data_IF_433577861248
#
_entry.id   IF_433577861248
#
_cell.length_a   1.000
_cell.length_b   1.000
_cell.length_c   1.000
_cell.angle_alpha   90.00
_cell.angle_beta   90.00
_cell.angle_gamma   90.00
#
_symmetry.space_group_name_H-M   'P 1'
#
loop_
_entity.id
_entity.type
_entity.pdbx_description
1 polymer ?
#
# COMPACT_ATOMS: atom_id res chain seq x y z
N UNK A 1 1.11 4.05 23.00
CA UNK A 1 1.63 5.09 22.18
C UNK A 1 2.40 4.17 21.65
N UNK A 2 3.01 4.79 19.63
CA UNK A 2 3.24 4.45 18.64
C UNK A 2 4.89 4.36 19.08
N UNK A 3 5.66 3.17 19.30
CA UNK A 3 6.81 3.22 19.17
C UNK A 3 7.74 2.83 18.11
N UNK A 4 8.56 3.76 17.67
CA UNK A 4 9.33 4.08 16.83
C UNK A 4 11.32 4.38 17.13
N UNK A 5 12.02 4.13 16.51
CA UNK A 5 13.04 4.22 16.80
C UNK A 5 14.16 4.23 15.33
N UNK A 6 15.12 5.40 14.93
CA UNK A 6 15.65 5.43 14.08
C UNK A 6 16.67 4.36 13.57
N UNK A 7 16.97 3.90 12.99
CA UNK A 7 17.73 2.57 12.38
C UNK A 7 18.91 2.86 10.92
N UNK A 8 19.70 2.35 11.16
CA UNK A 8 21.16 2.04 9.99
C UNK A 8 20.33 1.41 8.80
N UNK A 9 19.93 2.52 7.84
CA UNK A 9 19.09 2.16 6.77
C UNK A 9 20.44 1.28 5.80
N UNK A 10 19.83 0.16 5.02
CA UNK A 10 21.02 -0.33 3.82
C UNK A 10 20.21 0.35 3.00
N UNK A 11 21.08 1.41 1.83
CA UNK A 11 20.05 1.98 0.76
C UNK A 11 21.71 2.25 -0.54
N UNK A 12 20.71 2.38 -1.73
CA UNK A 12 21.85 2.67 -2.79
C UNK A 12 22.57 4.04 -2.35
N UNK A 13 23.94 3.81 -2.87
CA UNK A 13 24.60 5.15 -3.37
C UNK A 13 23.51 6.14 -4.07
N UNK A 14 24.24 7.16 -4.13
CA UNK A 14 23.26 8.07 -4.68
C UNK A 14 23.09 8.16 -6.38
N UNK A 15 24.32 8.06 -6.91
CA UNK A 15 24.59 7.11 -8.47
C UNK A 15 23.62 6.15 -8.85
N UNK A 16 23.47 5.45 -8.11
CA UNK A 16 22.31 3.96 -8.13
C UNK A 16 21.13 3.86 -8.08
N UNK A 17 20.68 4.89 -7.33
CA UNK A 17 19.21 4.87 -6.52
C UNK A 17 18.13 4.70 -7.57
N UNK A 18 18.51 5.52 -9.00
CA UNK A 18 17.58 5.46 -9.97
C UNK A 18 17.85 3.90 -10.69
N UNK A 19 18.51 3.20 -10.71
CA UNK A 19 18.38 1.59 -11.10
C UNK A 19 18.25 0.71 -9.70
N UNK A 20 18.24 1.13 -8.74
CA UNK A 20 17.83 0.54 -8.00
C UNK A 20 16.39 -0.13 -7.53
N UNK A 21 15.70 1.49 -7.36
CA UNK A 21 14.46 1.89 -6.49
C UNK A 21 13.07 1.65 -7.93
N UNK A 22 12.44 0.03 -7.13
CA UNK A 22 11.41 -0.14 -8.21
C UNK A 22 10.01 0.26 -7.29
N UNK A 23 9.25 -0.40 -8.35
CA UNK A 23 7.69 -0.55 -7.76
C UNK A 23 7.48 -1.49 -6.94
N UNK A 24 6.41 -1.48 -5.63
CA UNK A 24 6.11 -2.53 -4.89
C UNK A 24 5.59 -3.95 -5.72
N UNK A 25 6.27 -5.09 -5.09
CA UNK A 25 6.56 -6.22 -5.84
C UNK A 25 4.69 -6.68 -6.12
N UNK A 26 3.87 -6.17 -5.52
CA UNK A 26 2.25 -6.26 -5.60
C UNK A 26 1.43 -5.53 -6.63
N UNK A 27 2.50 -4.93 -7.10
CA UNK A 27 1.54 -3.67 -8.18
C UNK A 27 1.94 -4.49 -9.39
N UNK A 28 2.75 -5.16 -9.89
CA UNK A 28 3.20 -5.90 -11.37
C UNK A 28 3.00 -7.54 -11.10
N UNK A 29 3.47 -7.98 -12.17
CA UNK A 29 3.42 -9.19 -12.04
C UNK A 29 4.81 -9.54 -12.29
N UNK A 30 5.50 -11.14 -12.88
CA UNK A 30 6.35 -11.42 -12.98
C UNK A 30 7.23 -10.99 -14.11
N UNK A 31 6.21 -10.85 -15.36
CA UNK A 31 6.49 -10.72 -16.72
C UNK A 31 6.64 -9.22 -17.05
N UNK A 32 5.97 -8.50 -15.99
CA UNK A 32 5.88 -6.75 -16.28
C UNK A 32 7.53 -6.69 -15.26
N UNK A 33 7.72 -7.37 -14.67
CA UNK A 33 9.23 -7.71 -13.59
C UNK A 33 10.64 -7.51 -14.36
N UNK A 34 10.16 -8.23 -14.94
CA UNK A 34 11.31 -9.05 -16.35
C UNK A 34 11.58 -8.22 -16.96
N UNK A 35 10.45 -7.26 -17.73
CA UNK A 35 10.48 -6.48 -19.27
C UNK A 35 10.73 -5.09 -18.00
N UNK A 36 10.46 -5.16 -16.86
CA UNK A 36 11.29 -3.43 -16.10
C UNK A 36 12.72 -3.55 -15.34
N UNK A 37 13.22 -5.08 -15.52
CA UNK A 37 14.31 -5.17 -14.97
C UNK A 37 14.97 -5.36 -16.33
N UNK A 38 14.85 -5.27 -17.40
CA UNK A 38 15.28 -5.90 -18.47
C UNK A 38 16.80 -4.87 -18.59
N UNK A 39 18.21 -5.37 -18.94
CA UNK A 39 19.26 -4.71 -19.05
C UNK A 39 19.58 -3.61 -17.52
N UNK A 40 18.74 -4.38 -16.91
CA UNK A 40 19.01 -3.61 -15.49
C UNK A 40 19.81 -4.37 -14.03
N UNK A 41 20.92 -4.91 -14.10
CA UNK A 41 21.04 -5.69 -13.10
C UNK A 41 21.22 -5.22 -11.72
N UNK A 42 21.10 -3.99 -11.41
CA UNK A 42 20.74 -3.08 -10.00
C UNK A 42 19.34 -3.40 -9.63
N UNK A 43 18.60 -3.75 -10.51
CA UNK A 43 16.70 -3.69 -10.55
C UNK A 43 16.59 -4.55 -8.94
N UNK A 44 15.93 -3.57 -8.14
CA UNK A 44 15.48 -4.09 -6.76
C UNK A 44 14.23 -5.65 -7.36
N UNK A 45 13.66 -5.38 -8.05
CA UNK A 45 13.12 -6.35 -8.77
C UNK A 45 14.06 -8.42 -8.46
N UNK A 46 15.08 -8.52 -8.80
CA UNK A 46 16.23 -9.28 -8.65
C UNK A 46 15.96 -9.72 -7.25
N UNK A 47 15.63 -8.66 -6.23
CA UNK A 47 15.84 -9.28 -4.70
C UNK A 47 14.35 -9.58 -4.15
N UNK A 48 13.07 -8.65 -4.85
CA UNK A 48 11.90 -8.63 -4.19
C UNK A 48 11.04 -9.72 -5.52
N UNK A 49 10.66 -10.03 -6.57
CA UNK A 49 10.81 -11.04 -7.43
C UNK A 49 12.03 -12.26 -8.28
N UNK A 50 12.61 -12.82 -7.37
CA UNK A 50 13.87 -13.38 -7.76
C UNK A 50 13.07 -14.30 -8.82
N UNK A 51 11.89 -14.50 -9.07
CA UNK A 51 11.64 -15.88 -10.37
C UNK A 51 12.34 -15.06 -11.55
N UNK A 52 12.41 -14.09 -11.88
CA UNK A 52 12.65 -12.85 -13.28
C UNK A 52 14.16 -13.06 -13.17
N UNK A 53 14.92 -14.27 -12.65
CA UNK A 53 16.36 -14.57 -12.86
C UNK A 53 16.45 -16.17 -13.34
N UNK A 54 15.27 -16.45 -13.30
CA UNK A 54 14.83 -18.08 -13.91
C UNK A 54 14.20 -18.09 -15.44
N UNK A 55 14.09 -19.52 -15.96
CA UNK A 55 12.98 -19.27 -17.28
C UNK A 55 11.57 -18.48 -16.91
N UNK A 56 11.02 -17.73 -17.90
CA UNK A 56 9.37 -17.50 -17.60
C UNK A 56 8.57 -18.76 -17.17
N UNK A 57 7.67 -18.86 -15.97
CA UNK A 57 6.61 -19.79 -16.07
C UNK A 57 7.34 -20.43 -14.44
N UNK A 58 8.62 -20.39 -14.12
CA UNK A 58 9.26 -20.69 -12.82
C UNK A 58 8.44 -20.73 -11.57
N UNK A 59 7.97 -21.12 -10.94
CA UNK A 59 6.63 -20.84 -9.46
C UNK A 59 7.47 -19.91 -8.65
N UNK A 60 6.86 -19.05 -8.04
CA UNK A 60 7.56 -17.78 -7.30
C UNK A 60 7.51 -18.42 -6.22
N UNK A 61 7.03 -19.21 -5.57
CA UNK A 61 6.47 -20.08 -4.55
C UNK A 61 8.08 -21.08 -4.54
N UNK A 62 8.68 -21.28 -5.29
CA UNK A 62 9.72 -22.60 -5.46
C UNK A 62 10.86 -22.34 -4.37
N UNK A 63 11.73 -23.15 -3.52
CA UNK A 63 12.89 -22.61 -2.77
C UNK A 63 14.01 -22.68 -3.28
N UNK A 64 14.16 -22.70 -4.91
CA UNK A 64 15.38 -21.85 -5.20
C UNK A 64 14.99 -20.40 -5.63
N UNK A 65 14.13 -19.95 -6.18
CA UNK A 65 13.77 -18.44 -6.02
C UNK A 65 13.88 -17.30 -5.00
N UNK A 66 13.74 -18.33 -3.45
CA UNK A 66 13.74 -17.90 -2.01
C UNK A 66 15.31 -17.94 -2.15
N UNK A 67 16.27 -18.91 -2.22
CA UNK A 67 17.39 -18.53 -2.44
C UNK A 67 17.91 -17.79 -2.85
N UNK A 68 17.60 -17.43 -4.43
CA UNK A 68 18.06 -16.84 -5.32
C UNK A 68 18.21 -14.99 -4.34
N UNK A 69 16.71 -14.79 -3.57
CA UNK A 69 16.48 -13.55 -3.35
C UNK A 69 17.62 -13.27 -2.44
N UNK A 70 18.20 -14.18 -1.64
CA UNK A 70 19.53 -14.16 -0.50
C UNK A 70 21.02 -13.55 -1.17
N UNK A 71 20.82 -14.73 -2.35
CA UNK A 71 21.96 -14.64 -3.13
C UNK A 71 22.55 -12.85 -3.91
N UNK A 72 21.24 -12.57 -4.46
CA UNK A 72 20.78 -11.27 -5.28
C UNK A 72 21.46 -10.44 -4.35
N UNK A 73 20.39 -9.97 -2.94
CA UNK A 73 20.37 -9.24 -1.62
C UNK A 73 21.89 -9.21 -0.78
N UNK A 74 22.40 -10.40 -0.87
CA UNK A 74 23.74 -10.24 -0.50
C UNK A 74 25.19 -9.72 -1.70
N UNK A 75 24.80 -10.15 -2.55
CA UNK A 75 25.69 -9.59 -4.03
C UNK A 75 25.70 -8.21 -4.19
N UNK A 76 24.29 -7.77 -4.35
CA UNK A 76 24.14 -5.85 -4.12
C UNK A 76 25.02 -5.52 -3.29
N UNK A 77 24.78 -6.07 -1.69
CA UNK A 77 26.09 -5.11 -0.95
C UNK A 77 27.54 -5.75 -0.70
N UNK A 78 27.54 -6.74 -1.59
CA UNK A 78 28.92 -7.16 -1.76
C UNK A 78 29.42 -6.03 -2.67
N UNK A 79 29.04 -5.92 -4.40
CA UNK A 79 29.28 -4.68 -5.06
C UNK A 79 28.74 -3.39 -4.58
N UNK A 80 28.89 -2.95 -3.27
CA UNK A 80 28.06 -1.99 -2.83
C UNK A 80 27.57 -1.11 -3.90
N UNK A 81 26.46 -1.40 -4.08
CA UNK A 81 24.74 -1.15 -4.72
C UNK A 81 24.01 -0.94 -3.90
N UNK A 82 23.85 -1.58 -2.09
CA UNK A 82 23.25 -1.45 -1.21
C UNK A 82 24.43 -0.96 -0.11
N UNK A 83 24.69 -0.11 0.68
CA UNK A 83 25.54 0.08 1.18
C UNK A 83 24.31 0.26 3.03
N UNK A 84 24.93 -0.30 3.82
CA UNK A 84 24.57 0.18 5.53
C UNK A 84 25.23 1.30 5.89
N UNK A 85 24.19 2.68 6.33
CA UNK A 85 24.24 3.65 6.95
C UNK A 85 25.28 3.07 8.28
N UNK A 86 26.53 4.01 8.44
CA UNK A 86 27.29 4.12 9.77
C UNK A 86 26.66 4.33 11.43
N UNK A 87 25.39 4.93 11.13
CA UNK A 87 24.73 5.27 12.30
C UNK A 87 22.80 5.51 11.84
N UNK A 88 22.35 5.24 13.41
CA UNK A 88 21.10 5.20 13.06
C UNK A 88 20.84 6.59 12.70
N UNK A 89 19.33 6.70 11.60
CA UNK A 89 18.95 7.64 11.20
C UNK A 89 17.04 7.85 11.13
N UNK A 90 16.49 8.80 11.17
CA UNK A 90 15.61 9.03 10.68
C UNK A 90 15.66 9.03 9.50
N UNK A 91 14.49 9.15 8.78
CA UNK A 91 14.78 9.91 7.06
C UNK A 91 13.06 10.40 6.84
N UNK A 92 13.15 11.59 5.68
CA UNK A 92 11.71 11.58 5.27
C UNK A 92 12.18 11.35 3.64
N UNK A 93 10.63 10.61 3.21
CA UNK A 93 10.63 10.05 2.28
C UNK A 93 9.41 10.89 1.23
N UNK A 94 9.73 11.54 0.03
CA UNK A 94 8.57 12.38 -0.13
C UNK A 94 8.35 11.71 -1.88
N UNK A 95 7.05 11.53 -2.26
CA UNK A 95 6.67 11.51 -3.70
C UNK A 95 5.61 12.64 -4.01
N UNK A 96 5.80 12.94 -5.26
CA UNK A 96 5.08 14.19 -6.26
C UNK A 96 4.46 13.71 -6.79
N UNK A 97 3.30 13.66 -7.43
CA UNK A 97 2.55 12.73 -8.39
C UNK A 97 1.47 14.31 -8.76
N UNK A 98 1.36 14.46 -9.66
CA UNK A 98 0.04 15.83 -10.36
C UNK A 98 0.20 16.95 -9.66
N UNK A 99 1.55 17.46 -9.28
CA UNK A 99 2.41 18.61 -8.83
C UNK A 99 2.03 18.84 -7.13
N UNK A 100 1.15 17.75 -6.50
CA UNK A 100 1.10 17.33 -5.22
C UNK A 100 2.43 16.22 -4.76
N UNK A 101 2.76 16.77 -3.44
CA UNK A 101 3.55 15.91 -2.61
C UNK A 101 3.64 15.79 -1.42
N UNK A 102 3.56 14.55 -0.75
CA UNK A 102 3.46 13.59 0.06
C UNK A 102 4.58 13.05 1.14
N UNK A 103 4.59 13.75 2.16
CA UNK A 103 6.30 13.34 3.11
C UNK A 103 5.67 12.60 4.28
N UNK A 104 6.67 11.70 4.24
CA UNK A 104 6.49 10.70 5.00
C UNK A 104 7.95 10.17 5.90
N UNK A 105 8.20 10.27 7.29
CA UNK A 105 8.80 9.66 7.72
C UNK A 105 9.20 8.59 7.66
N UNK A 106 10.63 7.97 7.35
CA UNK A 106 11.14 6.68 7.48
C UNK A 106 11.26 5.99 8.90
N UNK A 107 10.83 5.17 9.34
CA UNK A 107 11.09 4.97 10.67
C UNK A 107 11.24 3.15 11.30
N UNK A 108 11.39 2.43 11.71
CA UNK A 108 11.36 1.50 12.09
C UNK A 108 10.17 1.42 13.30
N UNK A 109 9.06 0.75 13.11
CA UNK A 109 8.10 0.54 13.87
C UNK A 109 7.72 -0.58 14.81
N UNK A 110 7.50 -0.46 16.35
CA UNK A 110 7.78 -1.64 16.84
C UNK A 110 6.70 -2.88 16.80
N UNK A 111 7.06 -4.36 16.43
CA UNK A 111 6.01 -5.69 16.45
C UNK A 111 5.16 -5.56 17.69
N UNK A 112 5.21 -5.22 18.78
CA UNK A 112 3.85 -5.22 19.95
C UNK A 112 3.04 -4.53 19.77
N UNK A 113 3.78 -2.92 19.24
CA UNK A 113 2.48 -1.96 18.67
C UNK A 113 1.63 -2.89 17.68
N UNK A 114 1.79 -3.56 16.92
CA UNK A 114 1.46 -4.78 15.86
C UNK A 114 0.70 -5.51 16.58
N UNK A 115 1.25 -6.20 17.77
CA UNK A 115 0.45 -7.20 17.89
C UNK A 115 -0.47 -7.05 18.74
N UNK A 116 -0.27 -5.71 19.46
CA UNK A 116 -1.08 -5.22 20.64
C UNK A 116 -2.79 -4.17 19.87
N UNK A 117 -2.57 -4.14 18.67
CA UNK A 117 -3.22 -2.91 18.04
C UNK A 117 -3.15 -1.97 18.31
N UNK A 118 -2.09 -1.18 18.62
CA UNK A 118 -1.21 -0.12 18.41
C UNK A 118 -1.00 0.54 16.89
N UNK A 119 -0.72 -0.35 15.87
CA UNK A 119 -0.80 -0.07 14.83
C UNK A 119 -2.42 -0.96 14.68
N UNK A 120 -2.64 -0.15 13.92
CA UNK A 120 -4.36 -0.47 13.55
C UNK A 120 -4.52 -0.96 12.43
N UNK A 121 -5.22 -1.81 11.86
CA UNK A 121 -5.59 -2.14 10.18
C UNK A 121 -6.74 -1.78 9.83
N UNK A 122 -6.97 -2.04 9.02
CA UNK A 122 -8.91 -1.81 8.48
C UNK A 122 -8.67 -2.83 7.23
N UNK A 123 -7.76 -4.02 6.96
CA UNK A 123 -8.05 -4.78 6.07
C UNK A 123 -7.58 -6.21 6.44
N UNK A 124 -8.09 -7.66 6.04
CA UNK A 124 -7.67 -8.84 6.65
C UNK A 124 -6.63 -9.26 5.72
N UNK A 125 -5.94 -9.60 6.12
CA UNK A 125 -4.62 -10.39 5.05
C UNK A 125 -5.01 -12.01 4.62
N UNK A 126 -4.16 -12.48 3.72
CA UNK A 126 -4.70 -13.59 3.39
C UNK A 126 -3.54 -14.37 3.52
N UNK A 127 -3.69 -15.28 4.28
CA UNK A 127 -2.69 -16.18 4.80
C UNK A 127 -1.90 -16.92 3.61
N UNK A 128 -1.90 -17.15 2.44
CA UNK A 128 -1.21 -17.89 1.33
C UNK A 128 0.14 -16.96 0.97
N UNK A 129 -0.49 -15.37 1.23
CA UNK A 129 0.27 -14.15 0.64
C UNK A 129 1.06 -13.82 2.16
N UNK A 130 1.02 -13.80 3.36
CA UNK A 130 1.14 -13.48 4.40
C UNK A 130 2.33 -14.70 4.98
N UNK A 131 2.28 -15.92 4.66
CA UNK A 131 3.07 -16.81 4.52
C UNK A 131 4.48 -16.31 3.28
N UNK A 132 4.32 -16.36 2.42
CA UNK A 132 5.06 -15.76 1.10
C UNK A 132 5.57 -14.66 1.66
N UNK A 133 5.55 -13.73 2.30
CA UNK A 133 6.30 -12.41 2.59
C UNK A 133 7.16 -13.06 4.04
N UNK A 134 6.26 -13.31 4.80
CA UNK A 134 7.33 -13.90 6.16
C UNK A 134 8.68 -14.87 5.71
N UNK A 135 8.57 -15.79 4.89
CA UNK A 135 9.57 -16.29 4.08
C UNK A 135 10.47 -15.45 3.55
N UNK A 136 10.04 -14.79 2.82
CA UNK A 136 10.84 -13.77 2.02
C UNK A 136 11.84 -12.83 3.40
N UNK A 137 10.96 -12.36 4.10
CA UNK A 137 11.77 -11.70 5.46
C UNK A 137 12.62 -12.38 6.41
N UNK A 138 12.06 -13.85 6.99
CA UNK A 138 13.17 -14.54 7.17
C UNK A 138 14.03 -15.41 6.59
N UNK A 139 14.56 -15.03 5.59
CA UNK A 139 15.18 -15.56 4.68
C UNK A 139 16.59 -14.57 4.29
N UNK A 140 16.00 -13.09 4.04
CA UNK A 140 16.77 -11.87 3.68
C UNK A 140 17.06 -11.55 5.08
N UNK A 141 16.52 -12.17 6.29
CA UNK A 141 16.73 -11.54 7.36
C UNK A 141 16.79 -9.97 7.54
N UNK A 142 15.77 -9.29 6.63
CA UNK A 142 15.23 -7.64 6.00
C UNK A 142 13.91 -7.88 6.04
N UNK A 143 13.43 -6.41 6.29
CA UNK A 143 12.44 -5.54 5.65
C UNK A 143 13.11 -4.97 4.32
N UNK A 144 12.58 -5.82 3.17
CA UNK A 144 13.33 -5.05 2.22
C UNK A 144 12.55 -4.21 1.58
N UNK A 145 10.80 -3.94 2.01
CA UNK A 145 10.28 -3.41 1.30
C UNK A 145 9.52 -2.71 2.45
N UNK A 146 9.23 -0.86 2.61
CA UNK A 146 8.95 -0.34 3.28
C UNK A 146 7.04 -0.85 3.99
N UNK A 147 6.49 -0.50 4.62
CA UNK A 147 5.06 -0.46 5.25
C UNK A 147 4.75 1.28 5.18
N UNK A 148 3.27 1.29 4.49
CA UNK A 148 3.00 2.67 4.36
C UNK A 148 1.96 2.90 5.23
N UNK A 149 2.16 3.51 6.54
CA UNK A 149 1.61 4.16 7.77
C UNK A 149 1.38 5.66 7.57
N UNK A 150 -0.23 6.00 7.72
CA UNK A 150 -0.67 7.13 8.52
C UNK A 150 -0.38 7.46 9.65
N UNK A 151 -0.44 8.75 10.38
CA UNK A 151 -1.03 9.01 11.51
C UNK A 151 -1.43 9.93 12.02
N UNK A 152 -2.21 10.82 12.88
CA UNK A 152 -2.81 12.00 12.87
C UNK A 152 -1.97 13.01 12.78
N UNK A 153 -2.68 14.35 12.21
CA UNK A 153 -1.36 15.50 11.70
C UNK A 153 -1.12 16.00 13.14
N UNK A 154 0.31 16.24 13.49
CA UNK A 154 1.18 16.89 13.76
C UNK A 154 1.54 18.12 13.85
N UNK A 155 1.67 19.31 14.29
CA UNK A 155 1.94 20.47 13.81
C UNK A 155 3.57 20.43 14.02
N UNK A 156 3.91 19.94 15.20
CA UNK A 156 5.58 20.19 15.52
C UNK A 156 6.12 18.77 14.33
N UNK A 157 5.87 17.66 14.18
CA UNK A 157 6.20 16.77 13.27
C UNK A 157 5.86 17.88 11.54
N UNK A 158 5.10 18.04 11.10
CA UNK A 158 5.08 19.11 10.36
C UNK A 158 6.16 20.31 9.99
N UNK A 159 6.06 20.72 11.33
CA UNK A 159 7.23 21.82 11.23
C UNK A 159 8.84 20.91 10.89
N UNK A 160 8.95 19.84 11.23
CA UNK A 160 10.26 19.24 11.51
C UNK A 160 10.18 18.75 9.85
N UNK A 161 9.57 18.31 9.17
CA UNK A 161 9.25 17.68 7.71
C UNK A 161 9.96 19.14 7.07
N UNK A 162 9.08 20.49 7.47
CA UNK A 162 9.60 21.90 6.86
C UNK A 162 10.81 22.12 7.09
N UNK A 163 11.55 22.04 7.82
CA UNK A 163 12.68 22.51 8.30
C UNK A 163 13.48 21.39 7.21
N UNK A 164 13.68 20.32 7.30
CA UNK A 164 14.87 19.32 6.64
C UNK A 164 14.31 19.52 5.59
N UNK A 165 13.01 19.50 4.81
CA UNK A 165 12.80 19.34 3.38
C UNK A 165 13.23 21.13 3.03
N UNK A 166 13.76 21.88 3.44
CA UNK A 166 14.25 23.42 3.03
C UNK A 166 15.55 22.84 2.34
N UNK A 167 16.09 21.78 2.96
CA UNK A 167 17.63 21.41 2.78
C UNK A 167 17.73 20.57 1.19
N UNK A 168 18.61 20.64 0.65
CA UNK A 168 18.96 19.52 -0.57
C UNK A 168 18.82 18.56 -0.36
N UNK A 169 17.82 17.66 -1.06
CA UNK A 169 17.66 16.28 -0.36
C UNK A 169 19.06 15.28 -1.31
N UNK A 170 18.99 14.15 -0.22
CA UNK A 170 20.03 12.95 -0.47
C UNK A 170 19.71 12.89 -1.93
N UNK A 171 18.31 12.15 -2.29
CA UNK A 171 18.13 11.88 -3.35
C UNK A 171 17.04 12.73 -4.02
N UNK A 172 17.23 12.81 -5.76
CA UNK A 172 15.89 13.53 -6.01
C UNK A 172 15.85 13.07 -7.54
N UNK A 173 14.84 12.67 -7.94
CA UNK A 173 14.26 11.70 -9.09
C UNK A 173 13.42 11.81 -9.53
N UNK A 174 13.34 11.44 -11.05
CA UNK A 174 11.76 11.42 -11.70
C UNK A 174 11.77 10.18 -12.15
N UNK A 175 10.86 8.84 -12.12
CA UNK A 175 10.64 7.80 -12.48
C UNK A 175 9.92 7.51 -13.71
N UNK A 176 10.06 6.23 -14.39
CA UNK A 176 9.58 5.92 -15.52
C UNK A 176 8.43 6.39 -15.45
N UNK A 177 7.43 6.56 -14.65
CA UNK A 177 5.96 6.49 -14.48
C UNK A 177 5.52 7.93 -14.23
N UNK A 178 6.69 9.29 -14.24
CA UNK A 178 6.59 10.22 -14.23
C UNK A 178 6.38 10.79 -13.04
N UNK A 179 6.60 10.13 -11.49
CA UNK A 179 6.50 10.14 -10.16
C UNK A 179 8.27 10.94 -9.76
N UNK A 180 7.97 12.08 -9.33
CA UNK A 180 8.89 12.52 -8.69
C UNK A 180 9.01 11.53 -7.09
N UNK A 181 10.61 11.47 -6.84
CA UNK A 181 10.88 11.05 -5.61
C UNK A 181 12.00 11.60 -4.71
N UNK A 182 12.03 11.80 -3.59
CA UNK A 182 12.74 13.12 -3.28
C UNK A 182 13.26 12.12 -1.41
N UNK A 183 14.11 12.62 -1.00
CA UNK A 183 15.03 11.53 -0.01
C UNK A 183 15.84 12.45 0.93
N UNK A 184 15.51 12.84 2.32
CA UNK A 184 16.59 13.54 2.97
C UNK A 184 16.94 12.28 4.33
N UNK A 185 17.92 12.44 4.62
CA UNK A 185 18.59 11.59 5.82
C UNK A 185 18.62 12.87 6.90
N UNK A 186 18.15 12.25 8.07
CA UNK A 186 18.05 13.26 9.43
C UNK A 186 19.28 12.44 10.08
N UNK A 187 19.63 12.98 10.41
CA UNK A 187 21.15 12.76 11.20
C UNK A 187 21.93 13.81 12.30
N UNK A 188 20.66 14.48 13.03
CA UNK A 188 20.77 15.44 13.48
C UNK A 188 20.48 14.88 14.93
N UNK A 189 21.27 14.45 16.45
CA UNK A 189 20.77 13.88 17.38
C UNK A 189 19.41 14.59 18.21
N UNK A 190 19.19 15.97 17.80
CA UNK A 190 18.06 16.93 18.54
C UNK A 190 17.18 16.69 18.03
N UNK A 191 17.13 16.67 17.00
CA UNK A 191 15.78 16.21 15.77
C UNK A 191 15.41 15.22 16.22
N UNK A 192 16.09 13.69 15.89
CA UNK A 192 16.19 12.26 15.92
C UNK A 192 15.44 12.30 17.40
N UNK A 193 16.12 12.78 18.42
CA UNK A 193 15.46 12.59 19.71
C UNK A 193 13.92 12.96 19.62
N UNK A 194 13.86 14.42 19.20
CA UNK A 194 12.36 14.93 19.43
C UNK A 194 11.17 14.22 18.68
N UNK A 195 11.58 13.50 17.08
CA UNK A 195 10.57 12.91 16.56
C UNK A 195 10.47 11.74 17.47
N UNK A 196 11.10 10.98 18.10
CA UNK A 196 11.19 9.74 18.52
C UNK A 196 10.27 10.59 19.91
N UNK A 197 10.17 11.67 20.61
CA UNK A 197 9.47 11.74 21.61
C UNK A 197 7.79 12.19 21.29
N UNK A 198 7.60 12.99 20.24
CA UNK A 198 6.10 13.32 19.21
C UNK A 198 5.73 12.24 18.94
N UNK A 199 6.76 11.14 18.10
CA UNK A 199 5.44 10.08 18.09
C UNK A 199 5.54 8.81 18.98
N UNK A 200 5.96 8.78 20.73
CA UNK A 200 5.42 8.55 21.59
C UNK A 200 4.37 9.31 22.02
N UNK A 201 3.98 10.72 21.85
CA UNK A 201 2.42 11.03 22.42
C UNK A 201 1.47 10.81 21.05
N UNK A 202 1.71 9.68 19.68
CA UNK A 202 1.10 9.26 18.57
C UNK A 202 -0.21 8.18 19.48
N UNK A 203 -1.39 7.93 20.12
CA UNK A 203 -1.83 6.83 20.67
C UNK A 203 -1.59 5.81 19.38
N UNK A 204 -2.09 5.67 18.10
CA UNK A 204 -1.76 4.63 17.05
C UNK A 204 -1.29 5.24 16.04
N UNK A 205 -0.54 4.04 15.47
CA UNK A 205 -0.45 4.54 13.74
C UNK A 205 -1.73 3.31 12.98
N UNK A 206 -1.86 3.85 11.78
CA UNK A 206 -2.98 2.87 10.57
C UNK A 206 -1.97 2.69 9.71
N UNK A 207 -2.47 1.24 9.33
CA UNK A 207 -1.71 0.84 8.06
C UNK A 207 -2.42 1.21 6.82
N UNK A 208 -2.12 1.99 5.70
CA UNK A 208 -2.97 2.63 4.93
C UNK A 208 -2.85 1.62 3.63
N UNK A 209 -1.23 0.90 3.31
CA UNK A 209 -1.14 -0.13 2.35
C UNK A 209 -0.17 -1.16 3.13
N UNK A 210 0.04 -1.80 2.43
CA UNK A 210 0.86 -3.24 2.89
C UNK A 210 0.79 -4.02 4.30
N UNK A 211 -0.78 -4.32 4.07
CA UNK A 211 -1.14 -5.26 5.32
C UNK A 211 -0.39 -6.45 5.54
N UNK A 212 -0.28 -7.11 4.30
CA UNK A 212 0.46 -8.64 4.07
C UNK A 212 1.75 -8.11 4.23
N UNK A 213 2.40 -7.28 4.16
CA UNK A 213 4.23 -6.74 4.50
C UNK A 213 4.17 -6.43 6.03
N UNK A 214 3.08 -5.89 6.76
CA UNK A 214 2.92 -5.17 8.48
C UNK A 214 3.03 -6.50 8.94
N UNK A 215 1.72 -8.13 8.63
CA UNK A 215 1.94 -8.94 9.32
C UNK A 215 2.93 -9.92 9.20
N UNK A 216 3.58 -10.36 8.18
CA UNK A 216 4.16 -11.03 7.83
C UNK A 216 5.86 -10.17 8.88
N UNK A 217 6.28 -9.06 9.07
CA UNK A 217 7.33 -8.54 9.37
C UNK A 217 7.27 -8.60 10.80
N UNK A 218 6.19 -8.20 11.48
CA UNK A 218 5.43 -8.67 12.84
C UNK A 218 5.48 -9.88 13.39
N UNK A 219 4.98 -10.61 12.40
CA UNK A 219 5.00 -12.19 13.23
C UNK A 219 6.67 -12.98 12.88
N UNK A 220 7.33 -12.65 11.92
CA UNK A 220 8.55 -13.28 12.04
C UNK A 220 9.58 -12.44 12.97
N UNK A 221 9.31 -11.04 13.69
CA UNK A 221 10.12 -10.48 14.85
C UNK A 221 9.39 -11.29 16.06
N UNK A 222 8.20 -11.22 16.20
CA UNK A 222 8.09 -12.13 16.98
C UNK A 222 8.45 -13.80 17.37
N UNK A 223 8.56 -14.32 16.50
CA UNK A 223 9.07 -15.70 16.06
C UNK A 223 10.92 -15.86 16.55
N UNK A 224 10.99 -14.43 15.95
CA UNK A 224 12.53 -14.59 16.52
C UNK A 224 12.72 -14.06 18.01
N UNK A 225 11.78 -13.10 18.57
CA UNK A 225 12.02 -12.85 19.58
C UNK A 225 11.30 -14.06 20.66
N UNK A 226 10.73 -14.81 20.50
CA UNK A 226 10.28 -16.46 20.81
C UNK A 226 11.56 -17.55 20.95
N UNK A 227 12.09 -17.24 19.98
CA UNK A 227 13.71 -17.97 19.21
C UNK A 227 14.68 -18.18 20.36
N UNK A 228 14.60 -16.53 20.66
CA UNK A 228 16.27 -15.83 21.20
C UNK A 228 15.91 -16.06 22.88
N UNK A 229 16.38 -16.79 23.35
CA UNK A 229 16.26 -16.84 24.76
C UNK A 229 17.41 -15.62 25.74
N UNK A 230 17.90 -14.82 25.38
CA UNK A 230 18.53 -13.94 25.60
C UNK A 230 18.36 -12.35 24.75
N UNK A 231 16.64 -12.44 24.83
CA UNK A 231 15.64 -11.44 23.79
C UNK A 231 15.77 -10.23 25.85
N UNK A 232 16.13 -9.45 24.55
CA UNK A 232 15.96 -8.15 25.47
C UNK A 232 14.73 -7.20 25.45
N UNK A 233 14.19 -6.98 24.28
CA UNK A 233 13.65 -6.24 23.16
C UNK A 233 13.95 -4.65 22.49
N UNK A 234 15.24 -4.64 22.55
CA UNK A 234 15.88 -3.87 21.82
C UNK A 234 16.84 -4.51 20.57
N UNK A 235 16.61 -5.67 20.43
CA UNK A 235 16.96 -6.17 19.10
C UNK A 235 16.25 -5.62 17.79
N UNK A 236 17.14 -5.69 16.42
CA UNK A 236 16.39 -5.17 15.21
C UNK A 236 15.40 -5.97 14.62
N UNK A 237 15.05 -6.66 14.93
CA UNK A 237 14.21 -7.97 14.76
C UNK A 237 12.36 -7.07 15.54
N UNK A 238 12.50 -6.38 16.46
CA UNK A 238 11.82 -6.29 17.17
C UNK A 238 10.94 -4.68 16.87
N UNK A 239 11.74 -4.37 15.52
CA UNK A 239 11.12 -3.50 14.53
C UNK A 239 10.88 -3.61 13.33
N UNK A 240 10.26 -3.21 12.27
CA UNK A 240 10.42 -3.37 11.04
C UNK A 240 9.55 -2.25 10.36
N UNK A 241 10.34 -1.76 8.86
CA UNK A 241 10.27 -0.74 8.32
C UNK A 241 9.51 0.28 7.58
N UNK A 242 8.86 0.98 8.25
CA UNK A 242 7.70 1.84 7.53
C UNK A 242 8.45 3.38 7.04
N UNK A 243 7.13 3.81 6.06
CA UNK A 243 7.09 5.10 5.90
C UNK A 243 5.81 5.44 6.46
N UNK A 244 5.48 6.41 7.65
CA UNK A 244 4.63 6.93 8.35
C UNK A 244 4.45 8.51 7.80
N UNK A 245 3.02 8.75 7.67
CA UNK A 245 2.89 9.90 6.75
C UNK A 245 2.12 10.57 7.79
N UNK A 246 1.86 11.98 7.90
CA UNK A 246 0.57 12.63 8.45
C UNK A 246 -0.51 12.54 7.70
N UNK A 247 -2.03 12.48 8.31
CA UNK A 247 -2.73 11.85 7.06
C UNK A 247 -3.51 12.67 6.51
N UNK A 248 -3.41 13.84 6.20
CA UNK A 248 -3.36 14.99 5.86
C UNK A 248 -2.54 14.91 4.41
N UNK A 249 -1.60 14.38 4.53
CA UNK A 249 -1.09 14.60 3.23
C UNK A 249 -1.23 13.45 2.08
N UNK A 250 -2.13 12.22 2.68
CA UNK A 250 -2.35 11.07 2.33
C UNK A 250 -3.98 11.40 1.47
N UNK A 251 -3.49 10.39 0.10
CA UNK A 251 -4.88 10.80 -0.75
C UNK A 251 -5.09 9.34 -1.57
N UNK A 252 -6.24 8.83 -0.90
CA UNK A 252 -7.20 7.51 -1.37
C UNK A 252 -8.08 8.42 -2.59
N UNK A 253 -7.48 7.70 -3.86
CA UNK A 253 -8.24 7.09 -5.15
C UNK A 253 -9.27 6.13 -5.16
N UNK A 254 -10.52 6.59 -6.22
CA UNK A 254 -11.49 5.52 -6.09
C UNK A 254 -10.42 4.38 -6.66
N UNK A 255 -11.41 3.46 -6.20
CA UNK A 255 -11.33 1.74 -6.44
C UNK A 255 -12.93 1.39 -7.07
N UNK A 256 -12.64 1.48 -8.20
CA UNK A 256 -13.81 0.83 -9.44
C UNK A 256 -13.94 -0.40 -9.25
N UNK A 257 -15.53 -1.09 -10.05
CA UNK A 257 -15.88 -1.97 -10.29
C UNK A 257 -15.81 -2.63 -11.74
N UNK A 258 -15.84 -3.73 -12.17
CA UNK A 258 -16.35 -3.75 -13.79
C UNK A 258 -16.85 -5.25 -13.72
N UNK A 259 -18.37 -5.48 -14.16
CA UNK A 259 -18.82 -7.04 -13.91
C UNK A 259 -19.07 -7.02 -15.35
N UNK A 260 -18.69 -8.58 -15.77
CA UNK A 260 -19.14 -9.11 -17.02
C UNK A 260 -20.64 -9.40 -17.29
N UNK A 261 -21.46 -9.47 -16.53
CA UNK A 261 -23.12 -9.73 -16.95
C UNK A 261 -23.71 -8.90 -15.98
N UNK A 262 -25.26 -8.86 -16.82
CA UNK A 262 -26.10 -8.53 -15.55
C UNK A 262 -27.03 -9.39 -15.53
N UNK A 263 -26.50 -10.97 -14.77
CA UNK A 263 -27.49 -11.75 -14.17
C UNK A 263 -28.62 -12.31 -14.82
N UNK A 264 -28.51 -12.07 -16.36
CA UNK A 264 -29.13 -12.41 -17.21
C UNK A 264 -30.82 -10.83 -17.37
N UNK A 265 -30.64 -10.07 -17.07
CA UNK A 265 -31.57 -8.99 -17.02
C UNK A 265 -30.75 -8.02 -18.31
N UNK A 266 -32.09 -7.01 -19.13
CA UNK A 266 -31.88 -6.94 -19.75
C UNK A 266 -31.20 -5.26 -19.59
N UNK A 267 -30.79 -4.54 -20.04
CA UNK A 267 -30.71 -2.82 -19.54
C UNK A 267 -31.45 -2.64 -18.75
N UNK A 268 -32.77 -2.40 -19.51
CA UNK A 268 -34.16 -1.71 -18.74
C UNK A 268 -34.19 -1.80 -17.39
N UNK A 269 -34.90 -3.56 -17.50
CA UNK A 269 -34.60 -4.57 -16.25
C UNK A 269 -33.32 -3.87 -15.25
N UNK A 270 -32.41 -4.16 -15.46
CA UNK A 270 -31.40 -3.82 -14.43
C UNK A 270 -31.58 -2.53 -14.08
N UNK A 271 -31.94 -1.27 -14.73
CA UNK A 271 -31.94 0.17 -14.28
C UNK A 271 -33.28 0.40 -13.39
N UNK A 272 -34.11 -0.79 -14.09
CA UNK A 272 -35.78 -0.19 -13.18
C UNK A 272 -35.59 -0.91 -11.52
N UNK A 273 -34.10 -2.27 -11.68
CA UNK A 273 -34.16 -2.72 -10.19
C UNK A 273 -33.26 -1.71 -9.43
N UNK A 274 -32.10 -1.19 -10.22
CA UNK A 274 -31.14 -0.12 -9.25
C UNK A 274 -32.56 1.00 -8.82
N UNK A 275 -33.17 1.44 -9.87
CA UNK A 275 -34.36 2.86 -9.43
C UNK A 275 -34.85 2.42 -8.13
N UNK A 276 -34.94 1.15 -7.67
CA UNK A 276 -35.93 1.00 -6.00
C UNK A 276 -34.84 1.31 -5.30
N UNK A 277 -33.78 1.71 -4.92
CA UNK A 277 -32.31 2.37 -4.16
C UNK A 277 -31.65 3.63 -4.10
N UNK A 278 -31.99 3.43 -5.35
CA UNK A 278 -30.88 4.85 -6.45
C UNK A 278 -31.88 5.56 -7.09
N UNK A 279 -31.54 7.22 -7.12
CA UNK A 279 -32.22 7.97 -8.48
C UNK A 279 -31.23 7.85 -9.35
N UNK A 280 -31.34 7.72 -10.73
CA UNK A 280 -31.30 7.33 -12.01
C UNK A 280 -30.96 8.84 -12.68
N UNK A 281 -29.66 9.16 -13.05
CA UNK A 281 -29.92 10.35 -14.29
C UNK A 281 -29.12 9.77 -15.24
N UNK A 282 -29.74 9.96 -16.19
CA UNK A 282 -28.43 9.59 -17.45
C UNK A 282 -27.32 10.86 -17.71
N UNK A 283 -26.25 10.80 -18.11
CA UNK A 283 -25.28 11.84 -18.08
C UNK A 283 -24.97 11.90 -20.04
N UNK A 284 -25.23 13.26 -20.22
CA UNK A 284 -24.43 13.67 -21.69
C UNK A 284 -23.18 14.09 -21.84
N UNK A 285 -22.08 12.81 -21.26
CA UNK A 285 -20.78 13.68 -20.90
C UNK A 285 -20.59 12.63 -21.68
N UNK A 286 -19.06 12.71 -22.17
CA UNK A 286 -18.19 11.58 -22.53
C UNK A 286 -17.67 10.84 -21.41
N UNK A 287 -17.12 11.11 -20.20
CA UNK A 287 -17.05 10.75 -18.52
C UNK A 287 -17.68 11.34 -17.62
N UNK A 288 -18.29 10.56 -16.57
CA UNK A 288 -19.20 10.99 -15.83
C UNK A 288 -17.94 10.33 -14.06
N UNK A 289 -17.86 10.96 -13.36
CA UNK A 289 -17.62 10.96 -12.26
C UNK A 289 -18.42 10.97 -11.29
N UNK A 290 -18.36 10.26 -9.33
CA UNK A 290 -19.39 10.98 -8.66
C UNK A 290 -18.57 11.61 -7.98
N UNK A 291 -19.21 13.22 -7.41
CA UNK A 291 -19.24 14.08 -7.45
C UNK A 291 -18.91 14.06 -5.95
N UNK A 292 -19.64 12.98 -4.93
CA UNK A 292 -19.81 13.35 -3.69
C UNK A 292 -20.20 11.68 -2.91
N UNK A 293 -20.03 11.44 -1.58
CA UNK A 293 -20.57 10.62 -1.30
C UNK A 293 -21.81 10.17 -1.68
N UNK A 294 -21.92 8.69 -1.29
CA UNK A 294 -23.66 8.23 -2.12
C UNK A 294 -24.06 8.30 -3.50
N UNK A 295 -22.91 9.10 -4.44
CA UNK A 295 -23.36 9.24 -5.14
C UNK A 295 -22.10 8.81 -6.00
N UNK A 296 -22.54 7.35 -7.51
CA UNK A 296 -21.69 6.58 -8.36
C UNK A 296 -22.53 6.79 -9.80
N UNK A 297 -20.78 5.77 -10.27
CA UNK A 297 -21.42 6.32 -12.05
C UNK A 297 -21.45 4.97 -12.57
N UNK A 298 -22.38 5.27 -13.02
CA UNK A 298 -22.67 3.66 -13.57
C UNK A 298 -22.17 3.85 -14.96
N UNK A 299 -21.39 3.16 -16.07
CA UNK A 299 -21.03 2.78 -17.25
C UNK A 299 -21.89 1.67 -18.25
N UNK A 300 -23.07 1.96 -18.71
CA UNK A 300 -23.82 0.91 -19.31
C UNK A 300 -24.51 0.85 -20.76
N UNK A 301 -23.70 0.28 -21.86
CA UNK A 301 -24.46 0.27 -23.11
C UNK A 301 -23.90 1.05 -23.98
N UNK A 302 -22.99 2.03 -23.51
CA UNK A 302 -22.26 3.27 -24.24
C UNK A 302 -23.06 4.75 -23.48
N UNK A 303 -23.78 4.72 -22.54
CA UNK A 303 -24.04 5.61 -21.59
C UNK A 303 -23.23 5.27 -20.38
N UNK A 304 -23.39 6.88 -19.54
CA UNK A 304 -23.27 7.35 -18.07
C UNK A 304 -24.39 7.80 -17.52
N UNK A 305 -24.36 7.27 -16.22
CA UNK A 305 -25.35 7.60 -15.41
C UNK A 305 -25.07 7.88 -14.16
N UNK A 306 -25.53 9.14 -13.48
CA UNK A 306 -25.16 9.22 -11.80
C UNK A 306 -26.57 8.00 -11.29
N UNK A 307 -26.30 7.61 -10.18
CA UNK A 307 -26.77 6.65 -9.07
C UNK A 307 -26.59 7.52 -7.70
N UNK A 308 -27.45 8.39 -7.54
CA UNK A 308 -27.83 9.12 -6.02
C UNK A 308 -28.54 7.85 -5.04
N UNK A 309 -27.67 6.99 -4.01
CA UNK A 309 -28.33 6.21 -2.83
C UNK A 309 -29.77 6.99 -2.09
N UNK A 310 -30.62 6.54 -2.50
CA UNK A 310 -31.72 7.37 -1.55
C UNK A 310 -31.58 7.29 -0.03
N UNK A 311 -31.92 8.01 0.39
CA UNK A 311 -32.25 8.39 2.18
C UNK A 311 -32.81 6.96 2.65
N UNK A 312 -32.16 6.40 3.75
CA UNK A 312 -32.40 5.17 4.33
C UNK A 312 -32.25 3.76 3.63
N UNK A 313 -31.70 3.59 2.45
CA UNK A 313 -30.76 2.52 2.31
C UNK A 313 -29.41 2.81 2.59
N UNK A 314 -28.78 3.06 3.82
CA UNK A 314 -27.58 3.01 4.20
C UNK A 314 -28.23 3.42 5.66
N UNK A 315 -26.98 3.37 6.80
CA UNK A 315 -26.97 3.73 7.72
C UNK A 315 -25.73 4.59 8.22
N UNK A 316 -26.05 5.97 8.80
CA UNK A 316 -24.96 6.96 8.57
C UNK A 316 -23.95 6.69 9.77
N UNK A 317 -25.29 5.90 11.15
CA UNK A 317 -24.68 5.37 12.37
C UNK A 317 -23.19 4.09 12.28
N UNK A 318 -23.40 2.97 11.32
CA UNK A 318 -22.76 2.40 10.65
C UNK A 318 -21.66 2.91 10.60
N UNK A 319 -20.51 2.80 10.63
CA UNK A 319 -19.27 3.06 10.04
C UNK A 319 -19.04 2.31 8.86
N UNK A 320 -19.24 1.22 8.38
CA UNK A 320 -19.10 0.02 7.61
C UNK A 320 -20.61 0.19 6.81
N UNK A 321 -21.68 0.34 7.05
CA UNK A 321 -23.02 0.26 6.70
C UNK A 321 -22.78 1.52 5.52
N UNK A 322 -22.32 3.16 5.90
CA UNK A 322 -22.37 4.12 5.31
C UNK A 322 -21.38 4.13 4.09
N UNK A 323 -20.44 3.60 3.98
CA UNK A 323 -19.77 3.12 2.80
C UNK A 323 -20.23 3.16 1.43
N UNK A 324 -19.82 3.91 0.81
CA UNK A 324 -20.08 3.76 -0.40
C UNK A 324 -20.17 2.34 -1.26
N UNK A 325 -18.90 1.85 -1.01
CA UNK A 325 -18.28 0.21 -0.89
C UNK A 325 -19.31 -0.82 -0.50
N UNK A 326 -19.90 -0.54 0.87
CA UNK A 326 -20.69 -1.32 1.26
C UNK A 326 -22.30 -1.40 -0.04
N UNK A 327 -22.66 -0.78 0.34
CA UNK A 327 -23.69 0.00 -0.48
C UNK A 327 -24.21 -0.26 -1.94
N UNK A 328 -23.13 -0.19 -2.94
CA UNK A 328 -22.95 -0.54 -4.14
C UNK A 328 -22.90 -2.57 -3.94
N UNK A 329 -22.06 -3.08 -2.95
CA UNK A 329 -21.93 -3.92 -2.76
C UNK A 329 -23.32 -5.17 -2.35
N UNK A 330 -24.17 -4.19 -1.48
CA UNK A 330 -25.25 -4.80 -1.00
C UNK A 330 -26.02 -4.66 -2.30
N UNK A 331 -26.92 -3.26 -2.43
CA UNK A 331 -27.82 -2.91 -3.38
C UNK A 331 -27.24 -3.38 -4.67
N UNK A 332 -26.64 -3.70 -5.12
CA UNK A 332 -26.61 -4.10 -6.83
C UNK A 332 -25.54 -5.43 -6.81
N UNK A 333 -24.45 -5.29 -6.71
CA UNK A 333 -23.45 -5.95 -6.25
C UNK A 333 -24.46 -7.84 -5.98
N UNK A 334 -24.89 -7.86 -4.94
CA UNK A 334 -25.34 -8.67 -4.62
C UNK A 334 -26.92 -8.62 -5.03
N UNK A 335 -28.05 -7.82 -4.51
CA UNK A 335 -29.37 -8.09 -4.25
C UNK A 335 -29.46 -8.07 -5.82
N UNK A 336 -28.86 -7.43 -6.75
CA UNK A 336 -29.41 -7.54 -7.91
C UNK A 336 -28.72 -8.51 -9.52
N UNK A 337 -27.21 -8.03 -8.93
CA UNK A 337 -26.50 -9.35 -9.83
C UNK A 337 -26.08 -10.45 -9.13
N UNK A 338 -26.13 -10.80 -8.13
CA UNK A 338 -26.09 -12.59 -7.24
C UNK A 338 -24.81 -12.59 -7.56
N UNK A 339 -23.82 -11.39 -6.94
CA UNK A 339 -22.70 -11.21 -6.33
C UNK A 339 -22.42 -11.43 -4.94
N UNK A 340 -22.07 -12.69 -4.05
CA UNK A 340 -22.17 -12.69 -2.77
C UNK A 340 -20.48 -12.30 -2.21
N UNK A 341 -19.39 -13.22 -3.07
CA UNK A 341 -18.15 -12.84 -2.53
C UNK A 341 -16.93 -12.21 -3.36
N UNK A 342 -17.14 -10.47 -3.47
CA UNK A 342 -15.90 -9.93 -4.29
C UNK A 342 -14.88 -10.22 -4.44
N UNK A 343 -14.04 -11.81 -3.51
CA UNK A 343 -12.91 -12.14 -3.58
C UNK A 343 -12.41 -12.97 -4.47
N UNK A 344 -13.94 -14.27 -5.01
CA UNK A 344 -14.20 -15.06 -5.30
C UNK A 344 -14.68 -15.23 -6.78
N UNK A 345 -15.63 -14.52 -6.72
CA UNK A 345 -16.51 -14.45 -8.14
C UNK A 345 -15.99 -13.96 -9.46
N UNK A 346 -16.06 -14.63 -10.14
CA UNK A 346 -15.28 -14.31 -11.37
C UNK A 346 -15.62 -13.52 -12.35
N UNK A 347 -17.03 -12.74 -12.55
CA UNK A 347 -17.88 -12.33 -12.82
C UNK A 347 -17.17 -10.82 -12.73
N UNK A 348 -16.93 -10.38 -11.38
CA UNK A 348 -17.18 -8.87 -11.04
C UNK A 348 -14.88 -9.09 -11.30
N UNK A 349 -14.69 -7.72 -11.46
CA UNK A 349 -13.26 -6.99 -11.51
C UNK A 349 -12.86 -6.00 -10.85
N UNK A 350 -11.50 -5.80 -10.68
CA UNK A 350 -11.66 -4.14 -10.47
C UNK A 350 -10.66 -3.12 -10.45
N UNK A 351 -11.08 -1.74 -10.96
CA UNK A 351 -9.92 -1.02 -11.60
C UNK A 351 -9.62 -0.06 -10.74
N UNK A 352 -8.34 0.06 -10.04
CA UNK A 352 -7.80 1.36 -9.32
C UNK A 352 -8.07 2.76 -10.62
N UNK A 353 -8.50 3.80 -9.52
CA UNK A 353 -8.71 4.93 -10.27
C UNK A 353 -7.50 5.60 -10.30
N UNK A 354 -5.72 5.11 -10.33
CA UNK A 354 -5.19 5.67 -11.15
C UNK A 354 -5.21 5.55 -12.48
N UNK A 355 -5.75 3.94 -13.10
CA UNK A 355 -6.04 3.81 -14.21
C UNK A 355 -7.68 4.89 -15.31
N UNK A 356 -8.31 5.76 -14.32
CA UNK A 356 -8.87 6.89 -14.59
C UNK A 356 -10.29 6.15 -15.30
N UNK A 357 -11.10 7.01 -15.75
CA UNK A 357 -12.65 6.10 -15.77
C UNK A 357 -12.79 5.87 -17.00
N UNK A 358 -11.63 6.02 -18.25
CA UNK A 358 -11.62 6.14 -19.38
C UNK A 358 -11.21 4.42 -19.81
N UNK A 359 -10.61 4.19 -18.85
CA UNK A 359 -10.59 2.22 -18.29
C UNK A 359 -11.72 1.56 -18.56
N UNK A 360 -12.51 2.38 -17.86
CA UNK A 360 -13.78 1.77 -17.45
C UNK A 360 -14.72 1.15 -18.58
N UNK A 361 -14.92 2.25 -19.36
CA UNK A 361 -15.55 2.92 -20.36
C UNK A 361 -14.94 1.72 -21.45
N UNK A 362 -13.66 1.56 -21.71
CA UNK A 362 -13.10 0.88 -22.67
C UNK A 362 -13.33 -0.57 -22.49
N UNK A 363 -13.34 -1.18 -21.36
CA UNK A 363 -13.93 -2.70 -20.63
C UNK A 363 -15.02 -2.55 -21.22
N UNK A 364 -15.95 -1.97 -21.16
CA UNK A 364 -16.68 -2.16 -21.26
C UNK A 364 -17.72 -2.06 -22.83
N UNK A 365 -17.18 -0.94 -23.39
CA UNK A 365 -17.31 -1.12 -25.13
C UNK A 365 -17.01 -2.10 -25.94
N UNK A 366 -15.48 -2.48 -25.29
CA UNK A 366 -14.99 -3.58 -26.23
C UNK A 366 -15.64 -5.00 -25.65
N UNK A 367 -16.70 -5.23 -24.87
CA UNK A 367 -17.42 -6.61 -24.49
C UNK A 367 -16.88 -7.07 -23.85
N UNK A 368 -15.74 -7.16 -23.48
CA UNK A 368 -14.98 -7.47 -22.18
C UNK A 368 -16.01 -7.69 -20.85
N UNK A 369 -16.77 -6.70 -20.75
CA UNK A 369 -17.21 -6.19 -19.37
C UNK A 369 -18.68 -6.05 -19.78
N UNK A 370 -20.07 -6.01 -18.83
CA UNK A 370 -21.35 -5.65 -19.31
C UNK A 370 -21.80 -4.27 -18.88
N UNK A 371 -21.47 -4.42 -17.84
CA UNK A 371 -21.61 -2.67 -17.02
C UNK A 371 -19.91 -2.29 -16.11
N UNK A 372 -19.86 -1.04 -15.84
CA UNK A 372 -18.30 -0.53 -15.11
C UNK A 372 -19.75 0.51 -14.12
N UNK A 373 -19.09 0.20 -12.51
CA UNK A 373 -19.26 1.01 -11.62
C UNK A 373 -18.45 1.66 -11.17
N UNK A 374 -18.34 3.83 -10.87
CA UNK A 374 -17.25 4.59 -10.19
C UNK A 374 -17.58 4.47 -8.79
N UNK A 375 -17.24 4.44 -7.98
CA UNK A 375 -17.38 4.87 -6.65
C UNK A 375 -16.38 6.01 -5.98
N UNK A 376 -17.58 6.98 -5.21
CA UNK A 376 -16.43 8.06 -4.68
C UNK A 376 -15.78 7.55 -3.60
N UNK A 377 -14.26 8.05 -3.91
CA UNK A 377 -12.88 8.01 -2.59
C UNK A 377 -13.37 7.55 -1.40
N UNK A 378 -13.22 6.59 -0.51
CA UNK A 378 -12.99 6.71 0.85
C UNK A 378 -12.18 7.58 1.35
N UNK A 379 -12.36 8.64 2.34
CA UNK A 379 -11.58 9.50 3.16
C UNK A 379 -10.85 8.99 4.34
N UNK A 380 -9.42 9.51 4.45
CA UNK A 380 -8.48 9.32 5.29
C UNK A 380 -9.52 9.46 6.92
N UNK A 381 -10.53 10.05 6.81
CA UNK A 381 -11.64 10.15 8.30
C UNK A 381 -12.12 9.17 8.60
N UNK A 382 -12.74 8.45 7.83
CA UNK A 382 -13.58 7.54 7.23
C UNK A 382 -12.79 6.05 7.64
N UNK A 383 -11.40 5.71 7.45
CA UNK A 383 -10.88 4.89 7.53
C UNK A 383 -9.99 4.62 8.56
N UNK A 384 -10.11 5.63 9.49
CA UNK A 384 -9.17 6.07 10.86
C UNK A 384 -10.26 5.65 11.90
N UNK A 385 -11.45 6.41 11.32
CA UNK A 385 -12.96 5.69 12.11
C UNK A 385 -13.08 4.36 12.03
N UNK A 386 -13.26 3.91 11.11
CA UNK A 386 -13.33 2.15 11.15
C UNK A 386 -11.97 1.43 11.72
N UNK A 387 -10.39 1.74 11.72
CA UNK A 387 -9.80 1.11 12.53
C UNK A 387 -9.83 1.19 13.52
N UNK A 388 -10.46 2.74 14.01
CA UNK A 388 -10.21 2.78 15.62
C UNK A 388 -11.61 2.15 16.14
N UNK A 389 -12.58 1.37 15.25
CA UNK A 389 -13.69 1.29 16.17
C UNK A 389 -13.30 -0.60 15.52
N UNK A 390 -12.23 -0.73 15.84
CA UNK A 390 -11.93 -2.40 15.25
C UNK A 390 -12.65 -3.27 13.96
N UNK A 391 -13.50 -2.37 13.42
CA UNK A 391 -14.02 -2.71 12.26
C UNK A 391 -13.10 -3.41 10.99
N UNK A 392 -13.52 -3.65 10.17
CA UNK A 392 -13.02 -4.12 8.60
C UNK A 392 -13.66 -3.56 7.48
N UNK A 393 -12.72 -3.01 6.64
CA UNK A 393 -13.75 -2.85 5.43
C UNK A 393 -13.79 -4.01 4.49
N UNK A 394 -14.79 -3.74 3.58
CA UNK A 394 -15.25 -4.11 2.29
C UNK A 394 -13.36 -4.39 1.54
N UNK A 395 -13.29 -6.04 0.61
CA UNK A 395 -12.41 -6.26 0.41
C UNK A 395 -12.16 -5.18 -1.11
N UNK A 396 -11.14 -4.33 -1.30
CA UNK A 396 -10.91 -3.35 -2.52
C UNK A 396 -11.76 -1.96 -2.35
N UNK A 397 -11.63 -1.72 -1.25
CA UNK A 397 -12.03 -0.13 -0.82
C UNK A 397 -10.94 0.78 -0.66
N UNK A 398 -9.89 0.88 -0.36
CA UNK A 398 -8.98 1.71 -0.53
C UNK A 398 -7.90 1.23 -1.78
N UNK A 399 -7.42 2.94 -2.51
CA UNK A 399 -6.80 2.61 -3.57
C UNK A 399 -5.47 3.82 -2.87
N UNK A 400 -4.37 4.06 -2.15
CA UNK A 400 -3.26 4.90 -2.48
C UNK A 400 -2.17 5.21 -3.36
N UNK A 401 -2.41 6.26 -3.61
CA UNK A 401 -1.23 7.13 -4.64
C UNK A 401 -0.66 8.33 -4.18
N UNK A 402 0.48 8.78 -4.83
CA UNK A 402 1.85 7.63 -5.26
C UNK A 402 1.68 6.65 -4.25
N UNK A 403 2.45 5.44 -4.71
CA UNK A 403 2.96 4.78 -4.02
C UNK A 403 3.98 4.90 -3.66
N UNK A 404 5.17 4.11 -2.74
CA UNK A 404 6.39 4.59 -2.31
C UNK A 404 7.08 3.38 -3.22
N UNK A 405 8.48 3.57 -3.41
CA UNK A 405 9.41 2.40 -4.09
C UNK A 405 10.09 2.04 -2.83
N UNK A 406 10.36 0.66 -3.52
CA UNK A 406 11.00 -0.31 -2.59
C UNK A 406 12.43 -0.16 -3.24
N UNK A 407 13.61 -0.62 -2.19
CA UNK A 407 14.71 -0.40 -2.41
C UNK A 407 15.46 0.51 -2.45
N UNK A 408 14.72 2.07 -2.28
CA UNK A 408 15.57 3.35 -1.84
C UNK A 408 15.97 3.41 -0.23
N UNK A 409 15.39 2.42 1.23
CA UNK A 409 15.93 2.17 1.73
C UNK A 409 15.31 0.84 2.53
N UNK A 410 16.29 -0.33 3.26
CA UNK A 410 15.76 -1.36 3.73
C UNK A 410 16.34 -1.52 5.16
N UNK A 411 15.65 -2.33 6.11
CA UNK A 411 16.15 -2.34 7.54
C UNK A 411 16.40 -3.72 7.60
N UNK A 412 17.70 -4.29 8.10
CA UNK A 412 18.11 -5.38 8.51
C UNK A 412 17.51 -5.63 10.04
N UNK A 413 17.60 -6.88 9.99
CA UNK A 413 16.69 -7.74 11.50
C UNK A 413 17.55 -7.73 12.45
N UNK A 414 19.20 -8.09 12.06
CA UNK A 414 20.27 -8.20 13.04
C UNK A 414 21.44 -7.58 12.27
N UNK A 415 22.13 -6.79 13.28
CA UNK A 415 23.57 -6.02 13.16
C UNK A 415 24.56 -7.20 12.94
N UNK A 416 25.29 -7.58 12.10
CA UNK A 416 26.15 -7.85 11.73
C UNK A 416 27.40 -8.25 12.71
N UNK A 417 27.51 -7.26 13.69
CA UNK A 417 28.41 -6.84 14.69
C UNK A 417 28.33 -7.69 15.75
N UNK A 418 27.01 -8.54 15.75
CA UNK A 418 26.70 -9.45 16.90
C UNK A 418 27.00 -10.52 16.71
N UNK A 419 26.89 -10.86 15.54
CA UNK A 419 27.50 -12.54 15.24
C UNK A 419 28.95 -12.70 15.59
N UNK A 420 29.40 -13.06 16.97
CA UNK A 420 30.38 -13.38 17.22
C UNK A 420 30.37 -14.98 17.35
N UNK A 421 30.88 -16.04 15.91
CA UNK A 421 30.68 -16.96 15.60
C UNK A 421 31.30 -17.87 17.26
N UNK A 422 30.42 -18.69 17.77
CA UNK A 422 30.66 -19.98 18.35
C UNK A 422 30.40 -21.60 17.80
#
# INVERSE_FOLDING_TARGET
>A
MAKIKPFKGVRPPKNYVTEVASRPYDVLNSEEARIEAEGNEKSLYHIIKPEIDFAPGTDEHDSCVYDKAVENFNMFQDKGWLVQDSKEHYYIYAQTMNGRTQYGFVVVANVDDYMQGRIKKHELTRRDKEEDRMKHVRINNANVEPVFFAFPDNAELEAIIKNVTSNKPEYDFVANDGFGHHFWVINDDETIKRITELFAQIPSLYIADGHHRSAAAALVGHEKALANPNHTGEEEYNYFLAVAFPASHLNIIDYNRVVKDLNGLSDEEFLNAISQNFIIEEKETEIYRPEKLHNFSLYLSGKWYSLTAKEGTYNDSDPIGVLDVTISSDLILRDILNIHDLRSDKRIDFVGGIRGLGELKKRVDSGEMAMALALYPVSMEQLINIADTGNIMPPKTTWFEPKHRSGIVIHKLEDKSNTKIR
#
